data_IF_281889778531
#
_entry.id   IF_281889778531
#
_cell.length_a   1.000
_cell.length_b   1.000
_cell.length_c   1.000
_cell.angle_alpha   90.00
_cell.angle_beta   90.00
_cell.angle_gamma   90.00
#
_symmetry.space_group_name_H-M   'P 1'
#
loop_
_entity.id
_entity.type
_entity.pdbx_description
1 polymer ?
#
# COMPACT_ATOMS: atom_id res chain seq x y z
N UNK A 1 -18.85 0.15 -18.12
CA UNK A 1 -18.46 -0.61 -16.68
C UNK A 1 -18.54 -2.12 -17.91
N UNK A 2 -17.04 -2.63 -16.58
CA UNK A 2 -17.23 -4.12 -17.65
C UNK A 2 -18.67 -5.02 -16.60
N UNK A 3 -19.19 -5.37 -17.93
CA UNK A 3 -20.29 -5.92 -17.29
C UNK A 3 -20.35 -7.45 -16.51
N UNK A 4 -19.24 -7.46 -15.83
CA UNK A 4 -19.10 -8.62 -14.71
C UNK A 4 -20.13 -8.44 -13.68
N UNK A 5 -20.95 -9.81 -13.81
CA UNK A 5 -21.98 -10.08 -12.41
C UNK A 5 -21.20 -10.07 -10.83
N UNK A 6 -21.44 -9.01 -10.09
CA UNK A 6 -20.68 -8.80 -8.87
C UNK A 6 -20.98 -10.24 -7.85
N UNK A 7 -21.03 -11.51 -8.34
CA UNK A 7 -21.49 -12.54 -7.75
C UNK A 7 -20.09 -13.52 -7.96
N UNK A 8 -19.96 -14.56 -7.05
CA UNK A 8 -18.65 -15.90 -6.40
C UNK A 8 -19.43 -16.66 -7.96
N UNK A 9 -18.57 -17.46 -8.78
CA UNK A 9 -19.09 -18.37 -9.54
C UNK A 9 -17.60 -19.29 -9.53
N UNK A 10 -17.62 -20.79 -9.41
CA UNK A 10 -16.70 -21.32 -9.22
C UNK A 10 -17.40 -22.79 -10.42
N UNK A 11 -17.00 -22.56 -11.88
CA UNK A 11 -17.03 -23.57 -12.92
C UNK A 11 -16.22 -25.05 -12.75
N UNK A 12 -14.81 -24.48 -12.37
CA UNK A 12 -13.89 -25.66 -12.30
C UNK A 12 -13.20 -26.09 -10.92
N UNK A 13 -12.42 -26.54 -10.59
CA UNK A 13 -11.17 -26.55 -9.47
C UNK A 13 -10.51 -24.80 -9.93
N UNK A 14 -9.69 -24.53 -9.17
CA UNK A 14 -9.06 -23.39 -8.93
C UNK A 14 -7.81 -23.98 -9.04
N UNK A 15 -6.47 -24.17 -9.72
CA UNK A 15 -6.76 -23.11 -10.75
C UNK A 15 -7.51 -24.19 -12.03
N UNK A 16 -8.03 -23.76 -12.97
CA UNK A 16 -9.00 -24.34 -13.95
C UNK A 16 -8.06 -24.54 -14.96
N UNK A 17 -8.57 -25.86 -16.31
CA UNK A 17 -7.26 -26.39 -17.05
C UNK A 17 -6.28 -25.36 -18.45
N UNK A 18 -7.25 -24.45 -18.20
CA UNK A 18 -6.38 -23.06 -19.22
C UNK A 18 -6.27 -22.30 -18.43
N UNK A 19 -5.76 -22.04 -17.05
CA UNK A 19 -5.02 -21.21 -16.41
C UNK A 19 -3.73 -22.44 -16.23
N UNK A 20 -3.83 -23.81 -16.25
CA UNK A 20 -2.78 -24.62 -15.82
C UNK A 20 -1.94 -24.92 -17.12
N UNK A 21 -2.63 -24.63 -18.00
CA UNK A 21 -1.82 -24.26 -19.66
C UNK A 21 -0.85 -23.08 -19.61
N UNK A 22 -1.67 -22.11 -19.28
CA UNK A 22 -1.20 -20.45 -19.50
C UNK A 22 0.28 -20.53 -18.21
N UNK A 23 -0.29 -21.37 -17.09
CA UNK A 23 1.29 -21.40 -16.00
C UNK A 23 2.01 -21.85 -16.71
N UNK A 24 1.66 -23.33 -18.05
CA UNK A 24 3.23 -23.72 -18.51
C UNK A 24 3.73 -22.96 -19.73
N UNK A 25 3.19 -22.06 -20.10
CA UNK A 25 3.34 -21.29 -20.80
C UNK A 25 4.50 -20.14 -20.53
N UNK A 26 3.77 -19.68 -18.96
CA UNK A 26 4.04 -18.79 -17.77
C UNK A 26 6.00 -18.76 -17.63
N UNK A 27 5.80 -20.54 -17.20
CA UNK A 27 7.24 -20.86 -16.82
C UNK A 27 8.47 -20.97 -17.66
N UNK A 28 7.63 -21.11 -19.26
CA UNK A 28 8.98 -21.03 -20.50
C UNK A 28 9.49 -19.79 -20.66
N UNK A 29 8.51 -18.42 -20.69
CA UNK A 29 8.37 -17.01 -21.13
C UNK A 29 8.60 -16.52 -20.05
N UNK A 30 8.45 -16.25 -18.70
CA UNK A 30 8.44 -14.98 -17.58
C UNK A 30 9.90 -16.15 -16.73
N UNK A 31 10.56 -14.58 -16.70
CA UNK A 31 11.85 -15.00 -15.54
C UNK A 31 11.29 -15.75 -14.20
N UNK A 32 11.72 -16.80 -13.74
CA UNK A 32 11.88 -16.99 -12.04
C UNK A 32 11.43 -15.88 -10.90
N UNK A 33 12.15 -15.06 -10.98
CA UNK A 33 12.02 -13.89 -9.78
C UNK A 33 10.88 -13.39 -10.11
N UNK A 34 10.00 -13.78 -11.14
CA UNK A 34 8.40 -13.08 -10.97
C UNK A 34 7.63 -13.83 -10.16
N UNK A 35 7.70 -13.79 -9.45
CA UNK A 35 6.51 -14.65 -8.77
C UNK A 35 4.78 -14.81 -9.34
N UNK A 36 4.39 -15.89 -8.39
CA UNK A 36 2.76 -15.67 -8.24
C UNK A 36 1.94 -16.16 -7.23
N UNK A 37 1.23 -15.61 -6.61
CA UNK A 37 0.65 -16.09 -5.53
C UNK A 37 -1.03 -16.83 -5.78
N UNK A 38 -1.41 -16.88 -6.59
CA UNK A 38 -2.50 -18.08 -7.10
C UNK A 38 -2.45 -17.60 -8.90
N UNK A 39 -1.90 -19.21 -9.12
CA UNK A 39 -1.87 -19.43 -10.46
C UNK A 39 -3.14 -19.85 -10.91
N UNK A 40 -4.32 -18.62 -11.18
CA UNK A 40 -5.09 -18.33 -12.17
C UNK A 40 -4.89 -17.03 -13.19
N UNK A 41 -5.12 -17.13 -14.35
CA UNK A 41 -4.97 -15.92 -15.35
C UNK A 41 -6.44 -15.10 -15.94
N UNK A 42 -6.45 -14.21 -15.07
CA UNK A 42 -7.66 -13.23 -15.88
C UNK A 42 -7.60 -13.03 -16.85
N UNK A 43 -9.35 -13.27 -17.31
CA UNK A 43 -9.36 -12.65 -18.62
C UNK A 43 -10.16 -11.06 -18.26
N UNK A 44 -11.09 -11.12 -17.22
CA UNK A 44 -11.55 -9.74 -17.30
C UNK A 44 -11.44 -9.48 -15.15
N UNK A 45 -12.38 -8.19 -14.94
CA UNK A 45 -12.21 -8.02 -13.79
C UNK A 45 -12.89 -6.55 -13.75
N UNK A 46 -13.36 -6.64 -12.67
CA UNK A 46 -14.32 -5.14 -12.31
C UNK A 46 -14.93 -5.46 -11.11
N UNK A 47 -15.60 -4.04 -10.61
CA UNK A 47 -16.10 -3.97 -8.93
C UNK A 47 -14.82 -4.78 -8.16
N UNK A 48 -15.80 -5.41 -7.60
CA UNK A 48 -15.16 -6.80 -6.29
C UNK A 48 -14.31 -7.97 -7.02
N UNK A 49 -14.74 -8.18 -8.21
CA UNK A 49 -15.06 -9.87 -8.97
C UNK A 49 -13.58 -9.31 -10.23
N UNK A 50 -13.09 -10.70 -9.98
CA UNK A 50 -11.98 -11.10 -11.25
C UNK A 50 -12.51 -12.14 -11.68
N UNK A 51 -12.86 -12.54 -12.89
CA UNK A 51 -13.12 -12.99 -13.58
C UNK A 51 -11.96 -14.17 -14.55
N UNK A 52 -11.66 -15.27 -14.33
CA UNK A 52 -10.41 -15.83 -15.27
C UNK A 52 -10.78 -16.68 -16.50
N UNK A 53 -9.64 -17.31 -17.12
CA UNK A 53 -10.00 -17.66 -18.48
C UNK A 53 -11.04 -18.85 -18.28
N UNK A 54 -10.84 -19.74 -17.10
CA UNK A 54 -11.82 -21.10 -17.48
C UNK A 54 -13.12 -20.46 -16.82
N UNK A 55 -13.70 -19.36 -16.74
CA UNK A 55 -14.85 -18.82 -16.50
C UNK A 55 -15.47 -18.93 -14.86
N UNK A 56 -13.98 -18.75 -13.65
CA UNK A 56 -14.57 -18.92 -12.71
C UNK A 56 -14.87 -17.18 -12.41
N UNK A 57 -15.50 -16.78 -11.75
CA UNK A 57 -15.73 -15.47 -11.10
C UNK A 57 -15.10 -15.70 -9.42
N UNK A 58 -13.80 -15.15 -9.46
CA UNK A 58 -13.36 -15.09 -7.69
C UNK A 58 -13.71 -13.67 -7.32
N UNK A 59 -13.93 -13.28 -5.79
CA UNK A 59 -13.97 -12.27 -4.89
C UNK A 59 -12.55 -12.18 -4.73
N UNK A 60 -12.19 -10.73 -5.13
CA UNK A 60 -11.20 -10.07 -4.88
C UNK A 60 -11.13 -9.07 -3.69
N UNK A 61 -10.66 -9.78 -2.82
CA UNK A 61 -10.34 -9.15 -1.08
C UNK A 61 -7.80 -8.53 -0.92
N UNK A 62 -8.16 -8.45 -2.82
CA UNK A 62 -6.47 -7.92 -2.82
C UNK A 62 -6.39 -6.84 -3.77
N UNK A 63 -7.27 -6.40 -4.47
CA UNK A 63 -7.26 -5.01 -5.54
C UNK A 63 -5.71 -4.53 -6.36
N UNK A 64 -4.93 -6.03 -6.73
CA UNK A 64 -3.72 -5.71 -6.82
C UNK A 64 -2.68 -5.24 -6.01
N UNK A 65 -2.54 -5.61 -4.61
CA UNK A 65 -2.16 -4.79 -3.91
C UNK A 65 -2.32 -3.42 -3.45
N UNK A 66 -3.89 -3.21 -3.09
CA UNK A 66 -4.13 -1.64 -2.69
C UNK A 66 -4.30 -1.06 -4.15
N UNK A 67 -4.05 -1.22 -5.64
CA UNK A 67 -4.30 -0.60 -6.26
C UNK A 67 -5.39 0.01 -7.14
N UNK A 68 -6.30 -1.03 -7.12
CA UNK A 68 -7.76 -1.08 -7.72
C UNK A 68 -8.67 -0.52 -6.62
N UNK A 69 -8.52 0.54 -6.24
CA UNK A 69 -9.33 0.90 -4.72
C UNK A 69 -10.88 1.46 -5.38
N UNK A 70 -10.76 2.29 -6.21
CA UNK A 70 -11.81 2.54 -6.87
C UNK A 70 -12.83 1.45 -7.94
N UNK A 71 -12.30 0.25 -7.57
CA UNK A 71 -12.82 -0.99 -8.54
C UNK A 71 -12.06 -1.56 -9.74
N UNK A 72 -11.62 -2.37 -10.49
CA UNK A 72 -11.51 -2.87 -11.04
C UNK A 72 -12.23 -2.21 -12.55
N UNK A 73 -11.82 -1.61 -13.52
CA UNK A 73 -12.34 -1.19 -14.65
C UNK A 73 -13.01 -0.29 -14.40
N UNK A 74 -12.89 0.89 -13.50
CA UNK A 74 -13.87 2.06 -12.98
C UNK A 74 -14.13 2.88 -13.93
N UNK A 75 -15.62 3.48 -14.35
CA UNK A 75 -16.02 4.21 -15.50
C UNK A 75 -15.73 5.12 -15.55
N UNK A 76 -15.25 6.18 -14.80
CA UNK A 76 -14.24 7.18 -15.09
C UNK A 76 -13.38 7.12 -15.14
N UNK A 77 -12.34 6.09 -14.90
CA UNK A 77 -10.98 5.64 -15.31
C UNK A 77 -10.93 5.12 -16.54
N UNK A 78 -11.80 4.22 -17.00
CA UNK A 78 -11.87 4.11 -18.47
C UNK A 78 -12.07 4.89 -19.68
N UNK A 79 -13.06 5.93 -18.98
CA UNK A 79 -13.71 6.85 -20.46
C UNK A 79 -12.59 7.95 -19.90
N UNK A 80 -11.93 8.48 -18.64
CA UNK A 80 -11.36 9.23 -19.35
C UNK A 80 -9.64 8.71 -20.28
N UNK A 81 -9.53 7.72 -19.36
CA UNK A 81 -8.38 7.38 -19.95
C UNK A 81 -8.13 6.91 -21.67
N UNK A 82 -9.41 6.65 -21.98
CA UNK A 82 -9.65 6.06 -23.30
C UNK A 82 -9.61 7.34 -23.86
N UNK A 83 -10.60 8.24 -23.74
CA UNK A 83 -10.48 9.79 -24.55
C UNK A 83 -9.31 10.25 -24.90
N UNK A 84 -8.34 10.44 -23.47
CA UNK A 84 -7.03 10.46 -23.91
C UNK A 84 -6.51 9.51 -24.65
N UNK A 85 -5.70 8.36 -24.48
CA UNK A 85 -5.14 7.45 -25.32
C UNK A 85 -5.76 7.62 -26.93
N UNK A 86 -7.18 8.04 -27.20
CA UNK A 86 -7.04 9.09 -28.42
C UNK A 86 -6.67 10.28 -29.26
N UNK A 87 -6.21 11.07 -28.12
CA UNK A 87 -5.47 12.22 -28.33
C UNK A 87 -4.62 12.08 -28.86
N UNK A 88 -3.60 11.82 -27.35
CA UNK A 88 -2.21 11.34 -27.52
C UNK A 88 -1.51 10.23 -26.89
N UNK A 89 -0.44 10.01 -26.56
CA UNK A 89 0.10 8.60 -25.57
C UNK A 89 0.67 9.31 -24.72
N UNK A 90 1.96 9.92 -25.49
CA UNK A 90 3.21 10.60 -25.03
C UNK A 90 3.33 11.37 -25.71
N UNK A 91 4.17 12.89 -24.81
CA UNK A 91 4.96 13.92 -25.31
C UNK A 91 5.93 14.10 -24.32
N UNK A 92 6.39 13.31 -23.52
CA UNK A 92 7.54 13.84 -21.98
C UNK A 92 7.24 15.05 -21.43
N UNK A 93 6.51 15.06 -20.42
CA UNK A 93 6.28 16.27 -19.99
C UNK A 93 7.27 17.82 -19.73
N UNK A 94 8.58 16.97 -19.78
CA UNK A 94 9.52 18.04 -19.70
C UNK A 94 9.89 18.39 -20.97
N UNK A 95 9.16 17.85 -22.39
CA UNK A 95 9.89 18.47 -23.40
C UNK A 95 8.81 19.48 -24.01
N UNK A 96 7.70 18.49 -23.63
CA UNK A 96 5.86 19.32 -24.19
C UNK A 96 4.85 19.28 -23.74
N UNK A 97 4.73 20.49 -22.04
CA UNK A 97 3.74 20.18 -21.66
C UNK A 97 2.50 20.23 -21.69
N UNK A 98 1.26 19.31 -20.72
CA UNK A 98 0.07 18.82 -21.30
C UNK A 98 -0.98 19.06 -19.83
N UNK A 99 -1.64 19.68 -19.68
CA UNK A 99 -2.97 20.15 -18.58
C UNK A 99 -3.06 19.08 -17.43
N UNK A 100 -3.44 17.40 -17.88
CA UNK A 100 -3.23 16.94 -17.25
C UNK A 100 -2.16 16.74 -16.45
N UNK A 101 -1.35 16.84 -16.70
CA UNK A 101 0.00 16.62 -15.40
C UNK A 101 -0.27 17.93 -14.41
N UNK A 102 -0.67 19.10 -14.92
CA UNK A 102 -1.01 20.07 -14.25
C UNK A 102 -2.50 19.58 -13.03
N UNK A 103 -3.09 19.34 -14.31
CA UNK A 103 -4.59 19.04 -13.32
C UNK A 103 -3.86 18.18 -11.89
N UNK A 104 -3.68 16.98 -12.27
CA UNK A 104 -3.10 16.08 -11.08
C UNK A 104 -2.50 16.60 -9.53
N UNK A 105 -1.18 17.42 -10.51
CA UNK A 105 -0.62 18.39 -9.54
C UNK A 105 -1.40 19.08 -8.49
N UNK A 106 -2.18 19.85 -9.16
CA UNK A 106 -3.51 20.45 -8.54
C UNK A 106 -4.15 20.05 -7.71
N UNK A 107 -4.61 18.69 -7.90
CA UNK A 107 -5.96 17.94 -6.86
C UNK A 107 -4.82 17.25 -5.73
N UNK A 108 -3.27 17.33 -6.42
CA UNK A 108 -2.29 16.75 -4.99
C UNK A 108 -2.14 17.58 -3.98
N UNK A 109 -2.34 18.70 -4.70
CA UNK A 109 -2.18 19.79 -3.31
C UNK A 109 -3.73 20.40 -2.86
N UNK A 110 -4.83 20.11 -3.45
CA UNK A 110 -5.98 20.29 -2.87
C UNK A 110 -5.92 18.88 -1.73
N UNK A 111 -5.85 17.80 -1.89
CA UNK A 111 -5.93 16.67 -0.95
C UNK A 111 -5.18 16.32 -0.22
N UNK A 112 -3.34 16.86 -0.39
CA UNK A 112 -2.76 16.50 0.59
C UNK A 112 -3.01 17.35 1.73
N UNK A 113 -2.81 17.09 3.35
CA UNK A 113 -2.79 17.69 4.70
C UNK A 113 -2.41 19.52 4.88
N UNK A 114 -2.04 19.92 5.67
CA UNK A 114 -2.06 21.36 5.66
C UNK A 114 -2.55 22.25 5.00
N UNK A 115 -2.39 23.46 4.89
CA UNK A 115 -2.85 24.89 4.13
C UNK A 115 -1.31 25.68 3.54
N UNK A 116 -0.44 24.72 3.90
CA UNK A 116 0.72 25.32 3.14
C UNK A 116 0.51 25.46 1.60
N UNK A 117 1.35 26.34 0.92
CA UNK A 117 2.16 26.15 -0.64
C UNK A 117 2.12 25.10 -1.02
N UNK A 118 1.59 24.17 -2.26
CA UNK A 118 2.33 22.68 -2.46
C UNK A 118 2.93 22.06 -3.30
N UNK A 119 3.63 21.80 -3.97
CA UNK A 119 3.69 21.08 -5.38
C UNK A 119 4.29 19.88 -5.26
N UNK A 120 3.88 19.17 -6.46
CA UNK A 120 3.98 17.99 -6.92
C UNK A 120 4.72 17.33 -7.82
N UNK A 121 5.97 16.53 -8.19
CA UNK A 121 6.36 15.84 -9.18
C UNK A 121 5.66 14.53 -9.63
N UNK A 122 5.59 14.32 -10.32
CA UNK A 122 4.94 12.76 -11.45
C UNK A 122 5.98 11.76 -11.77
N UNK A 123 5.38 10.29 -11.32
CA UNK A 123 7.05 9.30 -11.68
C UNK A 123 5.70 8.37 -12.27
N UNK A 124 6.23 7.63 -12.20
CA UNK A 124 5.20 5.66 -13.20
C UNK A 124 5.59 4.95 -11.60
N UNK A 125 6.49 5.03 -10.57
CA UNK A 125 6.05 3.72 -9.72
C UNK A 125 6.61 4.59 -8.31
N UNK A 126 5.87 3.43 -7.07
CA UNK A 126 6.62 3.93 -6.13
C UNK A 126 7.46 4.25 -5.66
N UNK A 127 8.63 3.08 -5.93
CA UNK A 127 10.07 3.44 -6.10
C UNK A 127 10.90 4.02 -6.66
N UNK A 128 10.02 4.78 -7.40
CA UNK A 128 10.73 6.16 -8.36
C UNK A 128 10.06 7.45 -7.37
N UNK A 129 8.96 7.16 -6.67
CA UNK A 129 8.60 8.39 -5.66
C UNK A 129 9.72 8.57 -4.70
N UNK A 130 9.95 7.45 -3.82
CA UNK A 130 10.30 7.73 -3.33
C UNK A 130 12.30 7.96 -2.90
N UNK A 131 12.59 7.48 -4.09
CA UNK A 131 13.82 8.18 -4.92
C UNK A 131 14.17 9.13 -4.50
N UNK A 132 12.88 9.91 -5.41
CA UNK A 132 12.49 11.41 -5.68
C UNK A 132 12.72 12.41 -4.28
N UNK A 133 11.86 11.79 -3.39
CA UNK A 133 11.43 12.04 -1.93
C UNK A 133 13.09 12.45 -1.71
N UNK A 134 13.70 11.16 -1.68
CA UNK A 134 14.83 11.50 -0.88
C UNK A 134 15.82 12.21 -1.42
N UNK A 135 15.75 12.26 -3.17
CA UNK A 135 16.80 13.57 -3.68
C UNK A 135 16.23 14.97 -3.24
N UNK A 136 15.03 15.35 -3.23
CA UNK A 136 14.21 16.37 -2.63
C UNK A 136 14.75 16.57 -1.41
N UNK A 137 14.75 15.96 -0.33
CA UNK A 137 14.90 16.20 0.63
C UNK A 137 16.79 16.46 1.05
N UNK A 138 17.21 15.66 0.11
CA UNK A 138 18.79 16.01 0.28
C UNK A 138 19.46 17.00 0.11
N UNK A 139 18.68 18.12 -0.89
CA UNK A 139 18.88 18.62 -2.19
C UNK A 139 18.43 19.74 -1.03
N UNK A 140 17.20 20.18 -0.37
CA UNK A 140 16.97 20.74 0.80
C UNK A 140 17.84 20.86 1.82
N UNK A 141 18.21 20.11 2.69
CA UNK A 141 18.41 19.96 3.92
C UNK A 141 20.00 20.15 3.89
N UNK A 142 20.30 19.51 2.79
CA UNK A 142 22.19 19.18 1.98
C UNK A 142 22.90 18.52 2.85
N UNK A 143 21.88 17.65 4.12
CA UNK A 143 22.57 16.06 4.90
C UNK A 143 22.01 14.77 3.78
N UNK A 144 22.78 13.99 4.31
CA UNK A 144 23.26 12.80 3.60
C UNK A 144 22.02 11.61 4.25
N UNK A 145 22.06 11.23 5.50
CA UNK A 145 21.36 10.19 6.09
C UNK A 145 20.19 10.17 6.13
N UNK A 146 19.18 9.15 5.87
CA UNK A 146 18.11 8.75 5.40
C UNK A 146 17.65 8.12 6.68
N UNK A 147 16.46 8.40 7.75
CA UNK A 147 16.08 7.26 8.89
C UNK A 147 14.61 6.26 8.21
N UNK A 148 14.48 5.11 8.01
CA UNK A 148 13.34 4.25 7.95
C UNK A 148 13.61 3.48 9.18
N UNK A 149 12.27 2.43 8.98
CA UNK A 149 11.91 2.20 10.28
C UNK A 149 11.67 0.81 10.29
N UNK A 150 11.36 -0.40 11.23
CA UNK A 150 11.40 -1.91 11.29
C UNK A 150 10.51 -1.93 10.44
N UNK A 151 10.32 -3.16 9.86
CA UNK A 151 9.34 -3.24 9.20
C UNK A 151 8.68 -3.00 7.90
N UNK A 152 8.89 -1.79 7.56
CA UNK A 152 9.24 -0.35 6.61
C UNK A 152 9.48 -1.10 4.97
N UNK A 153 8.89 -0.51 4.07
CA UNK A 153 8.65 -1.26 2.78
C UNK A 153 8.79 -0.04 1.84
N UNK A 154 9.47 -0.09 0.69
CA UNK A 154 9.52 1.66 0.25
C UNK A 154 10.04 1.41 -1.05
N UNK A 155 10.30 -0.15 -1.87
CA UNK A 155 10.51 -0.38 -2.89
C UNK A 155 11.63 -1.57 -3.37
N UNK A 156 11.76 -2.04 -4.05
CA UNK A 156 12.93 -2.68 -5.04
C UNK A 156 13.80 -2.23 -5.96
N UNK A 157 14.25 -0.75 -6.32
CA UNK A 157 15.42 -0.35 -6.34
C UNK A 157 16.88 -0.35 -5.60
N UNK A 158 17.22 0.28 -5.68
CA UNK A 158 19.07 -0.39 -4.78
C UNK A 158 18.60 0.64 -4.19
N UNK A 159 18.16 1.85 -3.58
CA UNK A 159 18.21 2.72 -2.51
C UNK A 159 16.94 2.16 -1.81
N UNK A 160 15.71 1.98 -2.55
CA UNK A 160 14.57 1.20 -1.78
C UNK A 160 14.84 0.04 -0.99
N UNK A 161 15.24 -1.00 -1.64
CA UNK A 161 15.37 -2.13 -0.81
C UNK A 161 16.35 -1.62 0.46
N UNK A 162 17.45 -0.98 0.12
CA UNK A 162 18.27 -0.77 1.46
C UNK A 162 17.25 -0.12 2.87
N UNK A 163 16.07 0.67 2.02
CA UNK A 163 15.40 1.08 3.25
C UNK A 163 14.22 0.03 3.37
N UNK A 164 13.79 -0.95 2.82
CA UNK A 164 13.14 -1.68 3.08
C UNK A 164 13.46 -2.79 4.08
N UNK A 165 12.71 -3.37 5.14
CA UNK A 165 13.17 -3.99 6.38
C UNK A 165 13.51 -5.49 5.88
N UNK A 166 12.15 -5.92 5.46
CA UNK A 166 12.02 -7.65 5.21
C UNK A 166 13.16 -7.84 4.31
N UNK A 167 13.92 -8.78 4.27
CA UNK A 167 15.05 -10.28 3.79
C UNK A 167 14.36 -10.45 2.06
N UNK A 168 14.22 -11.61 3.19
CA UNK A 168 13.25 -12.74 2.17
C UNK A 168 11.99 -12.14 1.35
N UNK A 169 11.42 -12.02 0.23
CA UNK A 169 11.85 -11.77 -0.93
C UNK A 169 12.62 -10.82 -1.46
N UNK A 170 12.90 -9.78 -0.70
CA UNK A 170 12.99 -8.47 -1.48
C UNK A 170 14.34 -8.41 -1.54
N UNK A 171 15.52 -8.16 -0.62
CA UNK A 171 16.98 -7.85 -0.23
C UNK A 171 17.81 -9.04 -0.64
N UNK A 172 17.12 -10.14 -0.39
CA UNK A 172 18.38 -11.27 -0.66
C UNK A 172 19.20 -11.52 -1.84
N UNK A 173 20.44 -12.03 -1.67
CA UNK A 173 21.49 -11.55 -2.73
C UNK A 173 21.16 -10.47 -3.77
N UNK A 174 20.60 -9.47 -3.28
CA UNK A 174 20.76 -8.25 -4.58
C UNK A 174 21.95 -6.85 -3.99
N UNK A 175 22.55 -7.21 -2.91
CA UNK A 175 23.30 -6.02 -2.56
C UNK A 175 24.84 -5.94 -3.50
N UNK A 176 25.18 -4.91 -3.27
CA UNK A 176 25.30 -3.97 -2.28
C UNK A 176 24.41 -3.05 -2.51
N UNK A 177 23.19 -2.07 -1.13
CA UNK A 177 22.63 -1.12 -1.42
C UNK A 177 23.42 0.39 -1.01
N UNK A 178 22.68 1.28 -1.52
CA UNK A 178 23.33 2.79 -1.25
C UNK A 178 23.45 2.90 0.29
N UNK A 179 24.12 3.61 0.46
CA UNK A 179 24.84 4.13 1.78
C UNK A 179 24.05 5.13 2.06
N UNK A 180 24.00 5.53 3.69
CA UNK A 180 23.35 6.37 4.44
C UNK A 180 21.71 5.95 4.55
N UNK A 181 21.54 4.73 4.93
CA UNK A 181 20.54 4.55 4.70
C UNK A 181 20.39 4.31 6.64
N UNK A 182 19.77 4.58 7.55
CA UNK A 182 19.76 3.91 8.99
C UNK A 182 18.12 3.56 9.06
N UNK A 183 18.10 2.08 10.29
CA UNK A 183 17.05 1.68 10.65
C UNK A 183 16.72 1.74 11.94
N UNK A 184 15.72 2.35 12.22
CA UNK A 184 15.58 2.16 13.70
C UNK A 184 13.84 1.72 13.68
N UNK A 185 13.95 0.94 15.44
CA UNK A 185 12.51 0.76 15.77
C UNK A 185 11.02 1.27 15.24
N UNK A 186 10.38 0.83 15.34
CA UNK A 186 8.39 1.23 14.98
C UNK A 186 8.03 0.75 16.48
N UNK A 187 6.81 1.40 17.11
CA UNK A 187 6.01 1.14 17.56
C UNK A 187 4.93 0.11 17.13
N UNK A 188 5.59 -1.44 17.09
CA UNK A 188 4.43 -2.39 16.98
C UNK A 188 3.89 -2.98 18.30
N UNK A 189 2.47 -2.51 18.82
CA UNK A 189 1.95 -2.24 19.98
C UNK A 189 1.49 -3.75 20.43
N UNK A 190 1.11 -4.57 19.32
CA UNK A 190 1.02 -6.37 19.51
C UNK A 190 2.08 -6.82 19.98
N UNK A 191 3.35 -6.69 19.69
CA UNK A 191 4.92 -7.69 19.67
C UNK A 191 5.73 -6.61 20.61
N UNK A 192 4.88 -5.14 21.57
CA UNK A 192 6.03 -4.61 22.27
C UNK A 192 5.81 -5.54 23.57
N UNK A 193 7.46 -4.91 23.95
CA UNK A 193 7.60 -5.80 25.08
C UNK A 193 7.06 -5.26 27.15
N UNK A 194 6.62 -4.23 26.60
CA UNK A 194 6.02 -3.44 28.16
C UNK A 194 4.48 -3.50 27.33
N UNK A 195 3.96 -3.74 26.90
CA UNK A 195 2.48 -3.57 26.23
C UNK A 195 2.04 -2.96 25.36
N UNK A 196 0.54 -2.67 24.73
CA UNK A 196 0.57 -1.80 23.56
C UNK A 196 0.40 -0.18 24.05
N UNK A 197 0.16 0.07 25.58
CA UNK A 197 -0.11 0.93 25.96
C UNK A 197 1.10 1.99 25.89
N UNK A 198 2.37 1.40 26.24
CA UNK A 198 3.47 2.31 26.64
C UNK A 198 4.46 2.03 24.88
N UNK A 199 4.07 1.24 23.78
CA UNK A 199 4.70 1.32 22.56
C UNK A 199 5.13 2.33 22.23
N UNK A 200 4.19 3.27 21.94
CA UNK A 200 4.17 5.12 21.20
C UNK A 200 5.27 5.58 21.71
N UNK A 201 4.92 5.57 23.03
CA UNK A 201 6.05 6.42 24.22
C UNK A 201 7.52 5.60 23.97
N UNK A 202 7.89 4.65 24.00
CA UNK A 202 8.50 3.81 24.63
C UNK A 202 9.44 3.99 22.89
N UNK A 203 9.14 3.03 22.30
CA UNK A 203 9.89 3.05 20.53
C UNK A 203 9.76 4.25 20.06
N UNK A 204 8.96 5.36 20.11
CA UNK A 204 9.70 6.80 19.86
C UNK A 204 10.86 7.53 20.49
N UNK A 205 10.89 6.80 21.86
CA UNK A 205 12.16 7.43 22.75
C UNK A 205 13.31 6.66 22.16
N UNK A 206 13.11 5.56 21.98
CA UNK A 206 14.39 4.43 21.25
C UNK A 206 14.62 5.05 20.37
N UNK A 207 13.78 5.24 19.18
CA UNK A 207 14.14 5.67 18.40
C UNK A 207 14.72 7.37 17.84
N UNK A 208 13.96 8.30 18.47
CA UNK A 208 15.05 9.15 18.64
C UNK A 208 16.36 9.20 19.49
N UNK A 209 16.77 8.26 19.98
CA UNK A 209 17.95 8.27 21.12
C UNK A 209 18.76 7.57 20.27
N UNK A 210 18.40 6.38 19.40
CA UNK A 210 18.87 5.80 18.01
C UNK A 210 19.95 7.09 17.30
N UNK A 211 18.44 7.41 16.38
CA UNK A 211 19.07 8.67 15.59
C UNK A 211 20.47 9.87 16.01
N UNK A 212 20.05 10.18 17.42
CA UNK A 212 20.23 11.03 18.16
C UNK A 212 22.14 10.92 18.06
N UNK A 213 22.30 9.54 18.80
CA UNK A 213 23.47 8.87 19.43
C UNK A 213 24.62 8.07 18.19
N UNK A 214 23.80 7.59 17.28
CA UNK A 214 24.52 6.56 15.89
C UNK A 214 24.58 7.33 14.90
N UNK A 215 23.71 9.14 14.63
CA UNK A 215 23.56 9.52 13.35
C UNK A 215 24.13 10.52 13.16
N UNK A 216 23.91 11.53 14.43
CA UNK A 216 23.06 12.93 14.91
C UNK A 216 21.88 13.48 13.85
N UNK A 217 21.53 14.36 14.87
CA UNK A 217 20.14 14.59 14.16
C UNK A 217 20.45 15.81 12.91
N UNK A 218 21.49 16.39 13.04
CA UNK A 218 22.28 17.79 11.80
C UNK A 218 22.71 16.80 10.40
N UNK A 219 23.04 15.08 10.92
CA UNK A 219 23.62 14.64 9.55
C UNK A 219 22.02 14.16 8.78
N UNK A 220 20.94 13.82 9.49
CA UNK A 220 19.32 13.48 8.63
C UNK A 220 18.88 14.41 7.80
N UNK A 221 18.82 13.85 6.49
CA UNK A 221 18.02 14.68 5.67
C UNK A 221 16.50 14.24 5.70
N UNK A 222 16.03 13.28 5.91
CA UNK A 222 14.74 12.73 5.74
C UNK A 222 14.21 12.03 6.76
N UNK A 223 13.23 11.61 7.40
CA UNK A 223 12.85 10.30 8.23
C UNK A 223 11.51 9.73 6.98
N UNK A 224 11.47 8.90 6.55
CA UNK A 224 10.77 8.04 6.33
C UNK A 224 9.91 7.00 6.69
N UNK A 225 8.34 7.43 6.95
CA UNK A 225 7.55 5.95 7.19
C UNK A 225 6.54 6.06 6.65
N UNK A 226 5.51 4.36 6.37
CA UNK A 226 4.61 4.36 5.94
C UNK A 226 3.57 4.59 7.42
N UNK A 227 2.37 5.17 7.44
CA UNK A 227 1.81 5.69 8.62
C UNK A 227 0.65 4.11 8.63
N UNK A 228 0.51 3.68 7.84
CA UNK A 228 0.41 1.56 8.37
C UNK A 228 0.94 1.16 7.36
N UNK A 229 2.42 0.29 8.18
CA UNK A 229 3.30 -0.28 7.81
C UNK A 229 2.79 -1.69 6.64
N UNK A 230 2.61 -1.60 5.77
CA UNK A 230 1.69 -2.30 4.71
C UNK A 230 2.56 -3.59 4.66
N UNK A 231 3.55 -4.05 3.49
CA UNK A 231 4.21 -5.41 3.74
C UNK A 231 4.66 -5.73 5.02
N UNK A 232 5.13 -5.03 6.05
CA UNK A 232 5.42 -5.37 6.77
C UNK A 232 4.42 -6.07 7.87
N UNK A 233 2.96 -5.88 7.71
CA UNK A 233 2.04 -7.07 8.81
C UNK A 233 0.68 -5.56 8.43
N UNK A 234 0.84 -4.34 8.04
CA UNK A 234 -0.14 -3.64 8.55
C UNK A 234 -0.40 -3.35 9.76
N UNK A 235 1.17 -3.39 10.02
CA UNK A 235 1.36 -2.24 11.28
C UNK A 235 0.69 -0.83 11.67
N UNK A 236 -0.38 -0.75 12.51
CA UNK A 236 -0.81 0.64 12.72
C UNK A 236 0.42 1.15 13.95
N UNK A 237 1.57 1.64 13.83
CA UNK A 237 2.35 2.64 15.06
C UNK A 237 1.15 2.90 15.95
N UNK A 238 1.76 2.06 17.10
CA UNK A 238 1.06 2.90 18.38
C UNK A 238 0.82 4.12 18.67
N UNK A 239 0.09 4.55 19.21
CA UNK A 239 -0.56 6.14 19.48
C UNK A 239 0.30 6.68 20.14
N UNK A 240 0.52 8.14 19.25
CA UNK A 240 1.27 8.81 19.93
C UNK A 240 3.44 8.78 19.23
N UNK A 241 3.05 7.80 18.63
CA UNK A 241 4.43 7.15 17.80
C UNK A 241 4.46 8.32 16.81
N UNK A 242 3.63 8.19 15.94
CA UNK A 242 3.91 9.43 14.44
C UNK A 242 4.15 10.82 14.64
N UNK A 243 3.34 11.45 15.92
CA UNK A 243 3.66 12.66 16.45
C UNK A 243 4.81 12.67 17.01
N UNK A 244 5.01 12.02 17.57
CA UNK A 244 6.46 12.44 18.30
C UNK A 244 7.73 12.44 17.26
N UNK A 245 7.81 11.56 16.23
CA UNK A 245 8.78 11.52 15.63
C UNK A 245 8.41 12.60 14.20
N UNK A 246 7.20 12.93 14.07
CA UNK A 246 6.99 14.30 13.61
C UNK A 246 7.68 15.66 13.96
N UNK A 247 7.22 15.54 15.37
CA UNK A 247 7.90 16.96 15.89
C UNK A 247 9.16 16.97 16.06
N UNK A 248 9.44 15.71 16.67
CA UNK A 248 11.50 15.51 16.60
C UNK A 248 11.80 15.68 15.15
N UNK A 249 11.67 15.64 13.88
CA UNK A 249 11.72 15.62 12.52
C UNK A 249 11.68 17.38 12.38
N UNK A 250 10.38 18.24 12.94
CA UNK A 250 10.41 19.36 12.47
C UNK A 250 11.78 20.30 13.47
N UNK A 251 11.85 19.73 14.76
CA UNK A 251 12.52 20.30 15.67
C UNK A 251 14.06 20.67 15.39
N UNK A 252 14.39 19.59 14.56
CA UNK A 252 15.29 19.52 13.47
C UNK A 252 15.82 19.77 12.55
N UNK A 253 15.05 20.42 11.66
CA UNK A 253 14.69 20.65 10.42
C UNK A 253 15.04 19.72 9.73
N UNK A 254 14.72 18.45 9.85
CA UNK A 254 14.41 17.16 9.17
C UNK A 254 13.64 17.38 7.95
N UNK A 255 13.12 16.66 6.65
CA UNK A 255 12.29 16.44 6.17
C UNK A 255 11.44 14.90 6.09
N UNK A 256 10.35 15.46 6.77
CA UNK A 256 8.99 14.32 7.26
C UNK A 256 8.76 13.83 6.31
N UNK A 257 8.54 12.79 5.54
CA UNK A 257 8.06 12.14 4.54
C UNK A 257 6.89 10.95 5.14
N UNK A 258 6.15 11.17 4.72
CA UNK A 258 4.76 9.86 4.94
C UNK A 258 4.59 9.17 3.34
N UNK A 259 4.97 8.29 4.15
CA UNK A 259 4.52 7.08 2.40
C UNK A 259 3.44 6.42 2.53
N UNK A 260 2.66 7.24 1.90
CA UNK A 260 1.38 6.94 1.17
C UNK A 260 1.18 5.85 0.52
N UNK A 261 2.12 5.73 -0.22
CA UNK A 261 1.61 4.46 -1.43
C UNK A 261 0.38 3.22 -1.39
N UNK A 262 0.28 2.62 -0.09
CA UNK A 262 -0.53 1.87 0.19
C UNK A 262 -1.67 2.20 0.87
N UNK A 263 -1.23 3.22 2.12
CA UNK A 263 -2.31 3.77 2.96
C UNK A 263 -3.32 4.60 2.48
N UNK A 264 -2.99 5.68 1.40
CA UNK A 264 -3.28 6.52 1.21
C UNK A 264 -4.97 6.41 -0.39
N UNK A 265 -5.26 7.51 -0.68
CA UNK A 265 -6.49 7.57 -1.66
C UNK A 265 -7.66 6.38 -1.09
N UNK A 266 -8.07 7.48 0.15
CA UNK A 266 -9.32 6.46 0.98
C UNK A 266 -9.17 5.28 1.23
N UNK A 267 -7.98 4.57 1.39
CA UNK A 267 -7.71 3.25 1.81
C UNK A 267 -8.13 2.93 3.49
N UNK A 268 -7.62 3.90 4.04
CA UNK A 268 -7.54 3.64 5.57
C UNK A 268 -8.73 4.57 5.98
N UNK A 269 -9.67 5.24 5.47
CA UNK A 269 -10.96 5.75 5.85
C UNK A 269 -11.16 7.53 5.76
N UNK A 270 -9.84 7.88 5.32
CA UNK A 270 -9.73 8.99 5.07
C UNK A 270 -8.90 9.88 3.76
N UNK A 271 -8.49 10.53 3.04
CA UNK A 271 -7.59 10.56 1.73
C UNK A 271 -5.64 10.29 1.87
N UNK A 272 -5.51 10.17 3.27
CA UNK A 272 -4.16 9.85 3.49
C UNK A 272 -4.47 9.37 5.12
N UNK A 273 -3.61 8.50 4.72
CA UNK A 273 -3.97 7.54 6.66
C UNK A 273 -2.80 8.50 7.76
N UNK A 274 -2.12 9.53 7.18
CA UNK A 274 -1.86 10.74 8.17
C UNK A 274 -1.92 11.29 9.08
N UNK A 275 -3.37 11.78 8.10
CA UNK A 275 -4.53 12.82 8.98
C UNK A 275 -4.94 11.77 9.74
N UNK A 276 -5.17 10.52 10.57
CA UNK A 276 -5.56 9.93 11.53
C UNK A 276 -4.80 10.86 13.30
N UNK A 277 -3.70 10.71 13.42
CA UNK A 277 -3.29 11.51 14.05
C UNK A 277 -2.75 13.31 14.09
N UNK A 278 -3.57 13.66 12.80
CA UNK A 278 -3.27 14.95 12.78
C UNK A 278 -2.22 15.51 12.05
N UNK A 279 -1.30 15.03 11.45
CA UNK A 279 0.17 14.64 11.00
C UNK A 279 0.01 15.46 9.61
N UNK A 280 0.90 16.71 9.31
CA UNK A 280 1.15 17.31 7.79
C UNK A 280 2.37 16.99 7.65
N UNK A 281 2.45 16.21 7.19
CA UNK A 281 3.89 15.89 6.22
C UNK A 281 4.95 16.71 5.61
N UNK A 282 6.30 16.89 5.44
CA UNK A 282 6.68 18.12 5.01
C UNK A 282 6.37 17.52 3.03
N UNK A 283 6.68 16.10 3.35
CA UNK A 283 6.59 15.43 1.73
C UNK A 283 5.45 14.04 1.86
N UNK A 284 4.84 13.79 0.67
CA UNK A 284 4.19 12.63 0.78
C UNK A 284 4.61 12.13 -0.24
N UNK A 285 4.54 10.59 -0.19
CA UNK A 285 4.35 9.54 -1.52
C UNK A 285 3.42 8.95 -1.68
N UNK A 286 2.91 8.98 -2.79
CA UNK A 286 1.74 8.12 -3.55
C UNK A 286 2.01 7.60 -4.77
N UNK A 287 1.27 6.31 -4.58
CA UNK A 287 1.30 5.62 -6.21
C UNK A 287 -0.55 4.80 -5.83
N UNK A 288 -0.58 3.61 -6.03
CA UNK A 288 -1.09 2.12 -6.52
C UNK A 288 -2.19 3.20 -6.88
N UNK A 289 -3.17 3.09 -5.52
CA UNK A 289 -4.46 4.11 -5.56
C UNK A 289 -4.81 4.94 -6.51
N UNK A 290 -3.45 5.80 -6.62
CA UNK A 290 -3.89 7.15 -7.08
C UNK A 290 -4.50 6.95 -8.55
N UNK A 291 -4.26 5.90 -9.78
CA UNK A 291 -4.89 5.96 -11.18
C UNK A 291 -5.63 5.08 -11.67
N UNK A 292 -6.06 4.18 -10.30
CA UNK A 292 -7.10 3.12 -10.23
C UNK A 292 -6.67 1.87 -11.61
N UNK A 293 -5.49 1.83 -11.37
CA UNK A 293 -4.65 -0.06 -12.25
C UNK A 293 -3.59 0.92 -13.25
N UNK A 294 -3.75 2.02 -13.57
CA UNK A 294 -2.65 2.78 -14.52
C UNK A 294 -1.28 3.40 -13.14
N UNK A 295 -0.63 3.11 -14.39
CA UNK A 295 1.10 3.42 -13.68
C UNK A 295 1.27 4.57 -13.45
N UNK A 296 1.05 5.16 -11.80
CA UNK A 296 1.68 6.51 -12.07
C UNK A 296 2.16 6.74 -10.34
N UNK A 297 2.59 7.56 -10.24
CA UNK A 297 3.23 7.95 -8.58
C UNK A 297 3.80 9.59 -8.77
N UNK A 298 3.46 9.95 -7.41
CA UNK A 298 3.89 11.21 -7.04
C UNK A 298 4.92 11.60 -5.67
N UNK A 299 5.39 12.37 -5.83
CA UNK A 299 5.70 13.04 -4.43
C UNK A 299 5.01 14.51 -4.13
N UNK A 300 4.52 14.61 -3.10
CA UNK A 300 3.86 15.72 -3.10
C UNK A 300 4.44 16.48 -2.08
N UNK A 301 4.14 17.78 -1.68
CA UNK A 301 5.20 18.28 -0.32
C UNK A 301 4.87 20.14 -0.18
N UNK A 302 5.44 20.52 0.93
CA UNK A 302 5.72 21.82 0.86
C UNK A 302 6.95 22.87 -0.70
N UNK A 303 6.12 23.59 -1.25
CA UNK A 303 6.52 24.23 -2.51
C UNK A 303 8.28 24.93 -2.07
N UNK A 304 8.68 25.33 -1.06
CA UNK A 304 9.73 25.40 -0.76
C UNK A 304 10.61 24.17 -0.66
N UNK A 305 10.30 22.68 -0.07
CA UNK A 305 11.20 21.78 -0.39
C UNK A 305 11.01 21.35 -1.64
N UNK A 306 10.20 21.09 -2.25
CA UNK A 306 9.96 20.86 -3.56
C UNK A 306 10.85 21.41 -4.28
N UNK A 307 11.24 22.76 -4.60
CA UNK A 307 11.49 23.23 -5.49
C UNK A 307 13.29 23.63 -5.28
N UNK A 308 13.59 22.81 -4.49
CA UNK A 308 15.31 22.96 -3.64
C UNK A 308 15.71 21.84 -4.97
N UNK A 309 14.97 21.06 -5.35
CA UNK A 309 15.65 20.40 -6.33
C UNK A 309 15.77 21.05 -7.42
N UNK A 310 17.26 21.76 -8.37
CA UNK A 310 17.66 22.27 -9.57
C UNK A 310 16.34 21.86 -10.73
N UNK A 311 16.13 23.09 -11.66
CA UNK A 311 15.56 22.69 -13.10
C UNK A 311 16.25 21.46 -13.67
N UNK A 312 15.51 20.53 -14.06
CA UNK A 312 15.78 19.19 -14.59
C UNK A 312 16.78 18.29 -14.06
N UNK A 313 16.92 18.46 -12.46
CA UNK A 313 16.76 17.55 -11.63
C UNK A 313 15.94 16.30 -11.06
N UNK A 314 14.43 16.38 -10.99
CA UNK A 314 13.55 15.64 -11.30
C UNK A 314 12.76 15.16 -12.82
N UNK A 315 12.20 14.16 -12.81
CA UNK A 315 11.49 13.88 -13.97
C UNK A 315 11.56 12.06 -14.25
N UNK A 316 11.55 12.36 -15.40
CA UNK A 316 11.29 10.90 -16.33
C UNK A 316 11.18 10.74 -17.65
N UNK A 317 11.25 9.68 -18.58
CA UNK A 317 10.48 9.79 -19.68
C UNK A 317 9.26 9.82 -20.16
N UNK A 318 9.21 8.82 -19.14
CA UNK A 318 7.46 8.64 -18.60
C UNK A 318 6.75 8.98 -17.39
N UNK A 319 7.41 9.91 -16.84
CA UNK A 319 6.82 10.49 -15.61
C UNK A 319 5.82 11.14 -16.29
N UNK A 320 4.57 10.48 -15.41
CA UNK A 320 3.08 11.47 -15.28
C UNK A 320 2.22 11.54 -16.68
N UNK A 321 2.67 9.63 -16.78
CA UNK A 321 2.05 9.49 -18.64
C UNK A 321 0.73 10.34 -18.86
N UNK A 322 0.26 10.99 -19.62
CA UNK A 322 -0.96 11.79 -19.90
C UNK A 322 -2.31 11.23 -19.98
N UNK A 323 -2.17 9.31 -20.32
CA UNK A 323 -3.26 8.44 -20.29
C UNK A 323 -3.43 8.31 -18.71
N UNK A 324 -1.89 7.60 -18.08
CA UNK A 324 -2.39 7.46 -16.65
C UNK A 324 -2.60 8.99 -15.58
N UNK A 325 -2.37 10.00 -16.07
CA UNK A 325 -2.75 11.36 -15.44
C UNK A 325 -4.20 11.53 -15.42
N UNK A 326 -4.88 10.93 -16.84
CA UNK A 326 -6.21 10.76 -17.26
C UNK A 326 -6.82 9.99 -15.86
N UNK A 327 -6.40 8.92 -15.75
CA UNK A 327 -6.96 8.18 -14.78
C UNK A 327 -6.83 8.16 -13.71
N UNK A 328 -5.76 8.75 -13.11
CA UNK A 328 -5.96 9.96 -11.65
C UNK A 328 -7.02 10.51 -11.76
N UNK A 329 -6.94 11.28 -12.48
CA UNK A 329 -8.80 12.46 -12.57
C UNK A 329 -10.08 11.22 -12.38
N UNK A 330 -9.69 10.65 -13.31
CA UNK A 330 -11.57 9.24 -13.26
C UNK A 330 -11.15 8.67 -11.83
N UNK A 331 -9.72 8.28 -11.27
CA UNK A 331 -9.99 7.69 -10.09
C UNK A 331 -10.76 8.48 -8.53
N UNK A 332 -9.73 9.96 -8.88
CA UNK A 332 -10.55 10.79 -7.61
C UNK A 332 -11.63 11.32 -7.77
N UNK A 333 -12.21 11.47 -9.09
CA UNK A 333 -13.91 11.63 -9.23
C UNK A 333 -14.37 10.29 -8.83
N UNK A 334 -14.09 9.31 -9.55
CA UNK A 334 -15.15 8.55 -8.40
C UNK A 334 -14.97 7.94 -6.91
N UNK A 335 -14.30 8.64 -6.09
CA UNK A 335 -13.57 8.41 -5.21
C UNK A 335 -14.82 9.90 -4.46
N UNK A 336 -14.27 10.61 -5.04
CA UNK A 336 -15.35 11.78 -4.13
C UNK A 336 -16.97 11.52 -4.62
N UNK A 337 -17.73 10.92 -5.78
CA UNK A 337 -18.60 10.95 -6.27
C UNK A 337 -19.20 9.46 -5.42
N UNK A 338 -18.78 8.29 -4.95
CA UNK A 338 -18.90 7.43 -3.84
C UNK A 338 -18.77 7.30 -2.55
N UNK A 339 -17.91 8.82 -2.24
CA UNK A 339 -17.74 8.55 -0.80
C UNK A 339 -17.06 7.25 0.09
N UNK A 340 -15.87 7.31 -1.08
CA UNK A 340 -15.20 6.04 -0.99
C UNK A 340 -14.45 6.05 1.18
N UNK A 341 -14.17 7.34 1.39
CA UNK A 341 -13.94 7.46 2.60
C UNK A 341 -15.20 6.86 3.40
N UNK A 342 -16.09 7.02 3.59
CA UNK A 342 -17.38 6.62 4.09
C UNK A 342 -17.40 4.83 4.25
N UNK A 343 -17.56 4.29 2.61
CA UNK A 343 -17.28 2.99 2.04
C UNK A 343 -15.80 2.32 2.85
N UNK A 344 -14.96 2.84 3.12
CA UNK A 344 -13.82 2.44 3.74
C UNK A 344 -14.03 2.02 5.24
N UNK A 345 -14.67 2.77 5.94
CA UNK A 345 -14.97 2.93 7.20
C UNK A 345 -15.80 1.73 7.39
N UNK A 346 -17.28 1.66 6.62
CA UNK A 346 -18.20 0.80 6.62
C UNK A 346 -17.14 -0.96 6.21
N UNK A 347 -16.26 -0.88 5.51
CA UNK A 347 -15.50 -2.16 4.96
C UNK A 347 -15.19 -2.54 6.73
N UNK A 348 -14.37 -1.59 7.32
CA UNK A 348 -13.42 -2.10 8.70
C UNK A 348 -14.57 -2.40 9.51
N UNK A 349 -15.85 -2.05 9.76
CA UNK A 349 -17.09 -1.95 10.55
C UNK A 349 -16.98 -3.55 10.60
N UNK A 350 -18.12 -4.42 9.28
CA UNK A 350 -18.38 -5.36 9.12
C UNK A 350 -17.09 -6.15 9.58
N UNK A 351 -15.82 -6.01 8.58
CA UNK A 351 -14.75 -6.70 8.52
C UNK A 351 -14.15 -7.03 9.68
N UNK A 352 -14.03 -5.84 10.75
CA UNK A 352 -13.69 -6.07 12.20
C UNK A 352 -14.49 -7.09 13.02
N UNK A 353 -15.90 -6.52 12.62
CA UNK A 353 -16.60 -7.19 13.76
C UNK A 353 -16.87 -9.09 13.44
N UNK A 354 -16.80 -9.41 12.20
CA UNK A 354 -16.86 -10.63 12.09
C UNK A 354 -15.54 -11.64 12.55
N UNK A 355 -14.44 -10.75 11.92
CA UNK A 355 -12.79 -11.02 12.38
C UNK A 355 -13.25 -11.13 14.44
N UNK A 356 -13.38 -10.37 15.03
CA UNK A 356 -13.46 -10.72 16.36
C UNK A 356 -14.43 -12.29 16.59
N UNK A 357 -15.60 -12.31 16.12
CA UNK A 357 -16.66 -13.14 16.04
C UNK A 357 -15.47 -14.40 16.15
N UNK A 358 -14.76 -14.50 14.98
CA UNK A 358 -13.93 -15.98 14.59
C UNK A 358 -13.14 -15.96 15.47
N UNK A 359 -12.21 -14.73 16.12
CA UNK A 359 -11.52 -15.04 17.42
C UNK A 359 -12.00 -15.41 18.45
N UNK A 360 -13.44 -15.09 18.61
CA UNK A 360 -14.12 -15.18 19.95
C UNK A 360 -15.03 -16.87 20.46
N UNK A 361 -15.65 -17.00 18.78
CA UNK A 361 -16.52 -17.93 18.71
C UNK A 361 -16.02 -19.19 18.02
N UNK A 362 -14.81 -19.72 17.26
CA UNK A 362 -14.37 -20.95 16.86
C UNK A 362 -13.17 -21.47 18.06
N UNK A 363 -13.02 -22.59 17.94
CA UNK A 363 -12.72 -23.64 18.52
C UNK A 363 -10.99 -22.83 18.22
N UNK A 364 -10.66 -22.76 17.64
CA UNK A 364 -8.96 -22.57 17.05
C UNK A 364 -8.83 -20.72 16.90
N UNK A 365 -9.57 -20.11 17.45
CA UNK A 365 -10.18 -18.89 17.23
C UNK A 365 -9.11 -17.83 18.04
N UNK A 366 -8.21 -18.54 19.01
CA UNK A 366 -7.09 -18.40 19.99
C UNK A 366 -5.97 -18.21 18.77
N UNK A 367 -5.88 -18.82 17.57
CA UNK A 367 -4.72 -18.65 16.79
C UNK A 367 -4.96 -17.26 15.77
N UNK A 368 -5.79 -16.20 15.85
CA UNK A 368 -5.77 -14.94 15.89
C UNK A 368 -5.41 -14.16 16.69
N UNK A 369 -3.88 -14.18 16.71
CA UNK A 369 -3.44 -13.13 17.90
C UNK A 369 -3.74 -11.64 17.89
N UNK A 370 -3.81 -10.84 16.80
CA UNK A 370 -4.24 -9.84 16.49
C UNK A 370 -5.16 -9.38 15.43
N UNK A 371 -5.96 -8.46 15.66
CA UNK A 371 -6.61 -8.05 14.71
C UNK A 371 -6.60 -6.32 14.27
N UNK A 372 -6.00 -6.23 13.24
CA UNK A 372 -5.09 -4.31 13.30
C UNK A 372 -5.74 -4.21 11.82
N UNK A 373 -5.77 -2.48 11.57
CA UNK A 373 -5.44 -1.97 10.48
C UNK A 373 -6.79 -0.85 10.37
N UNK A 374 -7.09 -0.11 9.45
CA UNK A 374 -8.00 1.12 9.39
C UNK A 374 -8.46 0.78 7.62
N UNK A 375 -9.62 1.47 7.70
CA UNK A 375 -10.21 1.21 6.51
C UNK A 375 -10.86 0.01 5.94
N UNK A 376 -10.18 -0.16 4.82
CA UNK A 376 -10.59 -1.48 4.15
C UNK A 376 -8.77 -1.73 3.87
N UNK A 377 -8.28 -1.57 5.00
CA UNK A 377 -6.79 -2.42 5.20
C UNK A 377 -6.85 -2.85 6.27
N UNK A 378 -7.44 -3.85 6.26
CA UNK A 378 -7.48 -4.99 7.70
C UNK A 378 -6.37 -6.36 7.63
N UNK A 379 -6.28 -6.79 8.56
CA UNK A 379 -5.13 -8.24 8.80
C UNK A 379 -5.41 -8.92 9.65
N UNK A 380 -5.10 -10.29 10.21
CA UNK A 380 -5.48 -11.36 11.43
C UNK A 380 -3.72 -11.02 10.90
N UNK A 381 -3.22 -11.38 12.08
CA UNK A 381 -1.82 -11.79 12.68
C UNK A 381 -1.90 -13.09 13.38
N UNK A 382 -1.79 -14.29 12.51
CA UNK A 382 -1.74 -15.76 13.00
C UNK A 382 -0.45 -16.40 13.69
N UNK A 383 -0.84 -16.86 14.87
CA UNK A 383 0.00 -17.29 16.20
C UNK A 383 -0.16 -18.70 15.97
N UNK A 384 1.14 -19.55 16.92
CA UNK A 384 0.47 -20.84 17.45
C UNK A 384 -0.21 -20.40 18.79
N UNK A 385 -1.15 -21.38 19.02
CA UNK A 385 -2.40 -21.07 19.88
C UNK A 385 -1.76 -20.80 21.39
N UNK A 386 -2.30 -20.03 22.21
CA UNK A 386 -2.06 -19.37 23.14
C UNK A 386 -0.56 -18.42 23.75
N UNK A 387 0.04 -18.72 22.37
CA UNK A 387 1.35 -17.63 22.55
C UNK A 387 1.35 -16.54 21.39
N UNK A 388 2.20 -15.67 21.59
CA UNK A 388 2.72 -14.68 20.46
C UNK A 388 3.28 -14.96 19.31
N UNK A 389 4.33 -16.47 19.41
CA UNK A 389 4.83 -17.23 18.26
C UNK A 389 4.22 -16.96 17.22
N UNK A 390 5.22 -16.23 15.74
CA UNK A 390 4.47 -16.53 14.92
C UNK A 390 4.21 -17.84 13.71
N UNK A 391 3.26 -17.63 12.74
CA UNK A 391 2.49 -19.01 11.90
C UNK A 391 2.28 -18.99 10.90
N UNK A 392 3.69 -18.79 9.99
CA UNK A 392 3.67 -18.73 8.68
C UNK A 392 2.79 -19.91 8.17
N UNK A 393 3.05 -21.10 8.51
CA UNK A 393 2.26 -22.26 7.99
C UNK A 393 0.92 -22.10 7.90
N UNK A 394 0.14 -21.65 8.94
CA UNK A 394 -1.11 -21.43 9.19
C UNK A 394 -1.58 -20.52 8.24
N UNK A 395 -1.02 -19.23 8.00
CA UNK A 395 -1.30 -18.30 7.41
C UNK A 395 -1.25 -18.97 5.98
N UNK A 396 -0.55 -19.40 5.25
CA UNK A 396 -0.06 -19.85 4.06
C UNK A 396 -1.56 -21.04 3.98
N UNK A 397 -1.67 -21.89 4.42
CA UNK A 397 -2.37 -22.89 5.15
C UNK A 397 -4.18 -22.19 4.75
N UNK A 398 -4.32 -21.10 5.01
CA UNK A 398 -5.70 -20.63 5.44
C UNK A 398 -5.84 -19.78 4.06
N UNK A 399 -4.59 -18.98 3.58
CA UNK A 399 -4.35 -18.14 2.09
C UNK A 399 -5.47 -19.42 1.03
N UNK A 400 -4.54 -20.74 1.30
CA UNK A 400 -4.79 -21.57 0.17
C UNK A 400 -6.13 -21.93 -0.22
N UNK A 401 -6.53 -22.59 1.42
CA UNK A 401 -8.01 -22.78 1.44
C UNK A 401 -9.20 -21.73 0.80
N UNK A 402 -8.61 -20.60 1.43
CA UNK A 402 -9.49 -19.13 0.45
C UNK A 402 -9.61 -19.17 -1.01
N UNK A 403 -8.10 -19.30 -1.09
CA UNK A 403 -8.20 -19.41 -2.92
C UNK A 403 -8.82 -20.72 -3.37
N UNK A 404 -8.97 -21.71 -3.18
CA UNK A 404 -9.47 -22.99 -3.57
C UNK A 404 -10.97 -22.95 -3.58
N UNK A 405 -11.47 -21.75 -2.85
CA UNK A 405 -13.03 -21.52 -2.38
C UNK A 405 -13.53 -19.93 -3.36
N UNK A 406 -12.60 -19.64 -4.33
CA UNK A 406 -12.52 -18.51 -5.21
C UNK A 406 -12.64 -17.16 -4.40
N UNK A 407 -12.08 -17.20 -3.10
CA UNK A 407 -11.32 -15.90 -2.29
C UNK A 407 -9.91 -15.40 -2.72
N UNK A 408 -9.80 -14.60 -3.09
CA UNK A 408 -8.05 -14.12 -3.61
C UNK A 408 -8.14 -13.21 -2.16
N UNK A 409 -7.12 -13.90 -1.22
CA UNK A 409 -6.35 -13.31 -0.07
C UNK A 409 -4.79 -13.22 -0.18
N UNK A 410 -4.16 -12.09 0.47
CA UNK A 410 -2.72 -12.24 0.13
C UNK A 410 -1.87 -12.40 1.65
N UNK A 411 -0.85 -13.05 1.37
CA UNK A 411 -0.26 -12.91 2.70
C UNK A 411 1.06 -11.93 3.15
N UNK A 412 1.42 -11.38 4.21
CA UNK A 412 2.26 -10.37 4.37
C UNK A 412 3.12 -10.88 5.73
N UNK A 413 3.90 -9.28 6.10
CA UNK A 413 4.54 -9.62 7.66
C UNK A 413 5.73 -10.31 7.39
N UNK A 414 6.85 -9.24 8.37
CA UNK A 414 8.11 -9.84 8.59
C UNK A 414 7.84 -11.29 8.82
N UNK A 415 7.71 -12.02 9.59
CA UNK A 415 7.54 -13.06 9.72
C UNK A 415 6.66 -14.19 8.87
N UNK A 416 5.83 -13.47 7.97
CA UNK A 416 4.83 -14.28 6.83
C UNK A 416 3.76 -14.99 7.63
N UNK A 417 3.20 -14.52 8.70
CA UNK A 417 2.13 -14.52 9.28
C UNK A 417 0.57 -14.42 9.16
N UNK A 418 1.14 -12.91 8.62
CA UNK A 418 -0.23 -12.08 8.13
C UNK A 418 -1.21 -12.16 6.95
N UNK A 419 -2.56 -12.42 7.38
CA UNK A 419 -3.52 -12.54 6.20
C UNK A 419 -3.86 -11.16 6.45
N UNK A 420 -3.46 -10.63 5.02
CA UNK A 420 -4.50 -9.14 5.11
C UNK A 420 -5.18 -9.24 4.17
N UNK A 421 -6.34 -8.06 4.19
CA UNK A 421 -7.36 -7.77 3.03
C UNK A 421 -7.32 -6.01 2.61
N UNK A 422 -7.85 -6.21 1.53
CA UNK A 422 -7.26 -5.34 0.66
C UNK A 422 -8.97 -5.02 -0.11
N UNK A 423 -9.94 -5.60 -0.03
CA UNK A 423 -10.82 -5.39 -0.98
C UNK A 423 -11.25 -3.51 -1.79
N UNK A 424 -11.34 -3.85 -2.94
CA UNK A 424 -11.80 -2.80 -3.96
C UNK A 424 -13.23 -2.36 -2.71
N UNK A 425 -13.04 -0.68 -2.42
CA UNK A 425 -13.94 0.11 -1.66
C UNK A 425 -15.27 0.41 -2.56
N UNK A 426 -15.70 -0.41 -3.44
CA UNK A 426 -16.56 -0.51 -3.76
C UNK A 426 -17.50 -1.88 -4.06
N UNK A 427 -17.09 -2.45 -3.28
CA UNK A 427 -16.79 -3.67 -2.98
C UNK A 427 -18.47 -3.49 -2.01
N UNK A 428 -19.59 -4.36 -3.07
CA UNK A 428 -20.86 -4.49 -2.39
C UNK A 428 -20.79 -5.25 -1.30
N UNK A 429 -21.55 -5.37 0.00
CA UNK A 429 -21.64 -5.62 1.35
C UNK A 429 -22.05 -7.42 1.05
N UNK A 430 -23.18 -7.85 0.11
CA UNK A 430 -23.67 -9.33 0.18
C UNK A 430 -22.07 -9.77 -0.33
N UNK A 431 -21.43 -9.07 -1.31
CA UNK A 431 -19.92 -10.14 -1.60
C UNK A 431 -18.87 -9.97 -0.55
N UNK A 432 -18.42 -8.77 0.08
CA UNK A 432 -18.09 -9.05 1.25
C UNK A 432 -17.94 -9.76 2.44
N UNK A 433 -19.26 -10.36 2.70
CA UNK A 433 -20.00 -10.89 3.57
C UNK A 433 -19.81 -12.29 3.08
N UNK A 434 -20.17 -12.73 1.60
CA UNK A 434 -19.55 -14.09 0.61
C UNK A 434 -18.08 -14.44 1.39
N UNK A 435 -17.37 -13.54 0.91
CA UNK A 435 -15.63 -13.65 1.24
C UNK A 435 -15.79 -14.16 3.11
N UNK A 436 -15.82 -13.28 3.64
CA UNK A 436 -15.48 -13.49 5.15
C UNK A 436 -16.48 -15.06 5.49
N UNK A 437 -17.50 -15.46 4.89
CA UNK A 437 -18.23 -16.57 4.93
C UNK A 437 -17.45 -17.66 4.68
N UNK A 438 -16.60 -17.12 3.41
CA UNK A 438 -15.64 -18.36 3.31
C UNK A 438 -14.22 -18.05 3.55
N UNK A 439 -13.84 -17.20 4.58
CA UNK A 439 -12.75 -17.09 5.10
C UNK A 439 -12.75 -18.00 6.54
N UNK A 440 -13.81 -17.71 6.63
CA UNK A 440 -14.60 -18.52 8.46
C UNK A 440 -14.75 -19.81 8.40
N UNK A 441 -14.83 -20.66 7.16
CA UNK A 441 -15.09 -22.05 6.82
C UNK A 441 -13.83 -22.44 6.60
N UNK A 442 -12.76 -21.58 6.03
CA UNK A 442 -11.94 -21.90 5.64
C UNK A 442 -10.48 -21.99 7.23
N UNK A 443 -11.05 -20.93 7.43
CA UNK A 443 -10.27 -20.99 8.95
C UNK A 443 -10.78 -22.12 10.32
N UNK A 444 -11.98 -22.60 10.34
CA UNK A 444 -12.70 -23.73 11.22
C UNK A 444 -11.70 -24.37 10.53
N UNK A 445 -11.53 -25.09 9.61
CA UNK A 445 -10.46 -26.21 9.09
C UNK A 445 -9.20 -25.91 9.51
N UNK A 446 -8.43 -25.10 9.83
CA UNK A 446 -7.24 -24.95 10.37
C UNK A 446 -6.71 -25.99 11.76
#
# INVERSE_FOLDING_TARGET
MSDIPQERRLVTAIPGPKSAELQARRVAAVAAGVGSTLPVFTARAGGGIIEDVDGNRLIDFGSGIAVTSVGASAEAVVRRASAQLADFTHTCFMVTPYEGYVEVCERLAELTPGDHAKKSALFNSGAEAVENAVKIARAYTKRTAVVVFDHGYHGRTNLTMGMTAKNMPYKQGFGPFAPEVYRVPVAYGYRWPTGAENAGAEASAQAIDEITKQIGAENVAAVIIEPVLGEGGFIEPAKGFLPAIAQFAKDNGIVFVADEIQSGFCRTGQWFACEDEGIVPDLITTAKGIAGGLPLSAVTGRAEIMDAAHAGGLGGTYGGNPVACAGALGAIETMRELDLNGKAKRIEEVMKGRLAEMQSKLPNGDAIGDIRGRGAMIAIELVKPGTKEPDAAAAGALAKACHAEGLLVLTCGTYGNVLRFLPPLVIGEDLLNEGLDILERAFAQL
#
